data_IF_603503491331
#
_entry.id   IF_603503491331
#
_cell.length_a   1.000
_cell.length_b   1.000
_cell.length_c   1.000
_cell.angle_alpha   90.00
_cell.angle_beta   90.00
_cell.angle_gamma   90.00
#
_symmetry.space_group_name_H-M   'P 1'
#
loop_
_entity.id
_entity.type
_entity.pdbx_description
1 polymer ?
#
# COMPACT_ATOMS: atom_id res chain seq x y z
N UNK A 1 -34.48 -8.67 41.21
CA UNK A 1 -33.52 -9.48 40.07
C UNK A 1 -33.85 -8.76 38.67
N UNK A 2 -32.49 -8.32 38.21
CA UNK A 2 -32.08 -7.54 37.16
C UNK A 2 -32.09 -8.80 35.89
N UNK A 3 -32.67 -9.11 35.23
CA UNK A 3 -32.16 -10.43 34.04
C UNK A 3 -30.92 -9.69 33.40
N UNK A 4 -29.80 -10.25 33.46
CA UNK A 4 -29.03 -9.74 32.68
C UNK A 4 -29.17 -10.45 30.79
N UNK A 5 -29.21 -9.45 30.27
CA UNK A 5 -29.81 -9.53 29.41
C UNK A 5 -28.23 -9.51 28.31
N UNK A 6 -28.04 -10.75 28.14
CA UNK A 6 -26.37 -11.51 27.03
C UNK A 6 -26.48 -10.53 25.53
N UNK A 7 -25.69 -9.84 25.20
CA UNK A 7 -25.21 -8.94 23.81
C UNK A 7 -24.61 -10.06 22.66
N UNK A 8 -24.99 -10.17 21.38
CA UNK A 8 -24.24 -10.51 20.89
C UNK A 8 -23.54 -9.52 20.14
N UNK A 9 -22.55 -9.30 19.48
CA UNK A 9 -21.68 -8.64 18.65
C UNK A 9 -20.81 -9.18 17.41
N UNK A 10 -20.87 -8.80 15.96
CA UNK A 10 -20.80 -9.03 14.97
C UNK A 10 -18.76 -8.62 14.98
N UNK A 11 -18.07 -9.63 14.76
CA UNK A 11 -16.85 -9.36 14.43
C UNK A 11 -16.42 -8.74 13.52
N UNK A 12 -16.98 -8.80 12.43
CA UNK A 12 -16.69 -8.09 11.04
C UNK A 12 -17.24 -7.10 11.00
N UNK A 13 -18.07 -6.67 11.41
CA UNK A 13 -19.34 -5.11 11.73
C UNK A 13 -19.27 -4.13 12.58
N UNK A 14 -19.03 -5.15 13.58
CA UNK A 14 -19.81 -4.74 15.26
C UNK A 14 -21.31 -4.71 15.46
N UNK A 15 -21.83 -5.15 14.64
CA UNK A 15 -23.71 -4.89 14.65
C UNK A 15 -23.93 -5.96 15.95
N UNK A 16 -24.59 -5.47 16.62
CA UNK A 16 -24.91 -5.97 17.89
C UNK A 16 -26.81 -6.23 18.33
N UNK A 17 -26.62 -7.95 18.46
CA UNK A 17 -28.13 -8.03 19.00
C UNK A 17 -28.48 -8.43 20.19
N UNK A 18 -29.42 -8.69 20.82
CA UNK A 18 -29.78 -9.55 21.58
C UNK A 18 -30.20 -10.66 21.68
N UNK A 19 -29.95 -11.17 20.18
CA UNK A 19 -29.70 -12.95 20.30
C UNK A 19 -29.39 -13.24 19.14
N UNK A 20 -28.23 -14.26 19.82
CA UNK A 20 -27.71 -15.50 18.80
C UNK A 20 -28.02 -15.25 17.39
N UNK A 21 -27.30 -14.90 16.00
CA UNK A 21 -27.91 -15.47 14.65
C UNK A 21 -26.72 -15.81 14.29
N UNK A 22 -26.65 -16.81 12.92
CA UNK A 22 -26.01 -17.32 13.01
C UNK A 22 -25.18 -16.22 11.20
N UNK A 23 -26.05 -15.57 10.89
CA UNK A 23 -25.81 -14.51 9.90
C UNK A 23 -26.16 -13.33 10.48
N UNK A 24 -24.87 -12.57 10.34
CA UNK A 24 -24.81 -11.12 10.79
C UNK A 24 -25.87 -10.02 9.73
N UNK A 25 -27.42 -9.46 10.68
CA UNK A 25 -27.63 -8.87 9.78
C UNK A 25 -27.70 -7.26 9.11
N UNK A 26 -26.01 -6.87 9.93
CA UNK A 26 -25.61 -5.97 9.54
C UNK A 26 -24.74 -5.72 8.12
N UNK A 27 -23.79 -7.20 8.14
CA UNK A 27 -23.18 -7.15 6.94
C UNK A 27 -23.42 -8.34 6.15
N UNK A 28 -24.20 -9.47 6.36
CA UNK A 28 -24.11 -10.33 5.94
C UNK A 28 -23.30 -11.70 6.20
N UNK A 29 -22.21 -11.62 6.99
CA UNK A 29 -21.02 -12.54 7.19
C UNK A 29 -21.99 -13.94 8.42
N UNK A 30 -21.22 -14.79 7.80
CA UNK A 30 -21.85 -15.83 8.67
C UNK A 30 -20.49 -16.04 9.75
N UNK A 31 -21.29 -17.03 10.90
CA UNK A 31 -20.29 -17.31 12.12
C UNK A 31 -19.14 -15.98 12.63
N UNK A 32 -20.02 -15.06 12.91
CA UNK A 32 -19.45 -13.66 13.48
C UNK A 32 -20.02 -13.07 14.71
N UNK A 33 -20.89 -13.67 14.90
CA UNK A 33 -21.12 -13.14 16.33
C UNK A 33 -20.86 -14.13 17.66
N UNK A 34 -20.36 -13.27 18.25
CA UNK A 34 -19.45 -13.76 19.89
C UNK A 34 -20.31 -12.83 21.38
N UNK A 35 -20.64 -13.39 21.78
CA UNK A 35 -21.02 -13.08 22.90
C UNK A 35 -20.24 -11.94 23.91
N UNK A 36 -20.96 -10.97 23.57
CA UNK A 36 -20.29 -9.19 24.48
C UNK A 36 -20.86 -9.29 26.31
N UNK A 37 -19.86 -9.15 26.63
CA UNK A 37 -20.31 -8.48 28.19
C UNK A 37 -21.29 -8.35 28.90
N UNK A 38 -21.65 -8.61 29.65
CA UNK A 38 -23.24 -7.71 29.91
C UNK A 38 -23.47 -6.54 30.05
N UNK A 39 -24.54 -5.80 29.83
CA UNK A 39 -24.54 -4.34 30.07
C UNK A 39 -24.94 -4.27 31.11
N UNK A 40 -24.66 -3.76 32.28
CA UNK A 40 -25.30 -3.31 33.51
C UNK A 40 -26.17 -1.86 33.49
N UNK A 41 -27.24 -2.38 33.04
CA UNK A 41 -28.06 -0.63 32.42
C UNK A 41 -28.53 -0.02 33.50
N UNK A 42 -27.60 0.96 33.91
CA UNK A 42 -27.58 1.68 34.43
C UNK A 42 -28.62 3.06 33.57
N UNK A 43 -29.37 3.62 34.74
CA UNK A 43 -30.88 4.51 34.27
C UNK A 43 -30.67 5.04 33.17
N UNK A 44 -31.56 5.49 32.18
CA UNK A 44 -31.34 6.27 30.73
C UNK A 44 -31.05 7.76 31.12
N UNK A 45 -29.16 7.75 30.28
CA UNK A 45 -28.82 9.13 30.64
C UNK A 45 -29.31 10.08 29.40
N UNK A 46 -29.67 10.94 29.81
CA UNK A 46 -30.34 11.79 29.13
C UNK A 46 -29.77 12.13 27.92
N UNK A 47 -30.09 11.93 26.63
CA UNK A 47 -29.65 11.77 25.42
C UNK A 47 -28.47 13.56 25.59
N UNK A 48 -27.20 13.88 25.34
CA UNK A 48 -27.03 15.12 25.35
C UNK A 48 -27.53 16.36 24.42
N UNK A 49 -27.89 17.33 24.81
CA UNK A 49 -28.89 18.27 23.90
C UNK A 49 -27.46 18.49 22.75
N UNK A 50 -27.64 18.33 21.74
CA UNK A 50 -27.25 19.14 20.67
C UNK A 50 -27.06 20.51 20.99
N UNK A 51 -25.84 20.71 21.13
CA UNK A 51 -25.56 22.22 21.06
C UNK A 51 -26.12 22.69 19.81
N UNK A 52 -26.74 23.45 19.88
CA UNK A 52 -26.94 24.39 18.32
C UNK A 52 -25.87 24.40 17.89
N UNK A 53 -25.24 23.52 16.64
CA UNK A 53 -24.06 23.90 15.77
C UNK A 53 -24.47 25.23 14.97
N UNK A 54 -23.28 26.01 15.19
CA UNK A 54 -23.44 26.97 13.84
C UNK A 54 -23.76 26.14 12.42
N UNK A 55 -25.08 26.63 11.98
CA UNK A 55 -25.74 25.63 10.62
C UNK A 55 -24.85 25.68 9.88
N UNK A 56 -23.71 25.10 8.59
CA UNK A 56 -23.25 25.48 8.03
C UNK A 56 -23.99 25.75 6.57
N UNK A 57 -24.40 27.15 6.28
CA UNK A 57 -25.32 27.57 5.19
C UNK A 57 -25.13 26.70 4.20
N UNK A 58 -25.74 26.21 3.13
CA UNK A 58 -25.17 25.95 1.43
C UNK A 58 -24.57 27.18 0.74
N UNK A 59 -23.68 26.81 0.88
CA UNK A 59 -22.64 27.82 -0.43
C UNK A 59 -23.07 27.41 -1.95
N UNK A 60 -22.98 28.55 -2.57
CA UNK A 60 -22.78 27.77 -3.63
C UNK A 60 -21.12 27.35 -4.14
N UNK A 61 -20.93 26.64 -5.66
CA UNK A 61 -19.60 25.57 -5.16
C UNK A 61 -18.73 27.22 -5.71
N UNK A 62 -19.47 27.82 -6.65
CA UNK A 62 -18.42 28.75 -6.94
C UNK A 62 -17.85 30.13 -6.10
N UNK A 63 -18.67 30.10 -4.85
CA UNK A 63 -18.60 31.23 -3.87
C UNK A 63 -17.17 30.30 -2.70
N UNK A 64 -17.37 29.31 -3.31
CA UNK A 64 -15.99 28.45 -2.04
C UNK A 64 -14.66 28.47 -2.71
N UNK A 65 -14.29 29.76 -1.36
CA UNK A 65 -12.74 30.00 -2.07
C UNK A 65 -11.94 28.82 -3.03
N UNK A 66 -11.20 29.00 -3.72
CA UNK A 66 -10.30 27.96 -4.51
C UNK A 66 -8.83 27.79 -3.76
N UNK A 67 -9.06 27.92 -2.24
CA UNK A 67 -7.64 27.50 -1.47
C UNK A 67 -7.11 26.73 -1.77
N UNK A 68 -5.93 26.45 -3.01
CA UNK A 68 -5.12 25.40 -3.53
C UNK A 68 -4.90 25.13 -1.86
N UNK A 69 -5.41 23.80 -1.51
CA UNK A 69 -5.08 22.84 -0.48
C UNK A 69 -3.58 23.21 -0.44
N UNK A 70 -3.12 23.95 0.40
CA UNK A 70 -1.54 24.38 0.95
C UNK A 70 -1.09 22.94 1.87
N UNK A 71 -0.32 22.11 1.27
CA UNK A 71 0.50 21.06 0.61
C UNK A 71 1.41 21.23 1.96
N UNK A 72 1.55 20.24 3.12
CA UNK A 72 3.25 20.62 3.91
C UNK A 72 3.87 19.36 3.45
N UNK A 73 4.96 19.39 3.13
CA UNK A 73 6.04 18.27 2.86
C UNK A 73 6.35 17.37 4.44
N UNK A 74 6.47 16.17 4.38
CA UNK A 74 6.64 15.61 5.41
C UNK A 74 8.01 15.56 5.61
N UNK A 75 9.10 15.76 4.81
CA UNK A 75 10.32 16.22 4.60
C UNK A 75 11.45 14.65 4.20
N UNK A 76 9.73 13.85 3.80
CA UNK A 76 10.31 12.22 2.99
C UNK A 76 9.87 12.21 1.40
N UNK A 77 10.20 12.60 0.73
CA UNK A 77 9.58 12.43 -0.57
C UNK A 77 9.25 11.19 -1.33
N UNK A 78 9.47 10.21 -1.05
CA UNK A 78 8.81 9.10 -1.36
C UNK A 78 7.65 8.54 -0.37
N UNK A 79 7.56 9.05 0.68
CA UNK A 79 6.08 9.34 1.74
C UNK A 79 5.19 10.36 1.13
N UNK A 80 5.54 11.57 0.99
CA UNK A 80 4.63 13.14 0.17
C UNK A 80 4.52 12.66 -1.02
N UNK A 81 5.23 11.62 -2.34
CA UNK A 81 4.35 10.88 -2.94
C UNK A 81 2.99 10.08 -2.57
N UNK A 82 3.71 9.43 -1.92
CA UNK A 82 2.36 8.38 -1.45
C UNK A 82 1.03 9.11 -1.19
N UNK A 83 1.63 10.19 -0.28
CA UNK A 83 0.16 11.27 0.09
C UNK A 83 -0.28 12.14 -0.81
N UNK A 84 0.55 12.25 -2.10
CA UNK A 84 -0.22 12.71 -3.27
C UNK A 84 0.30 13.99 -3.37
N UNK A 85 1.73 14.64 -3.09
CA UNK A 85 2.45 15.56 -2.30
C UNK A 85 2.56 16.02 -1.23
N UNK A 86 2.18 15.42 -0.17
CA UNK A 86 1.92 16.22 1.23
C UNK A 86 1.19 15.80 1.58
N UNK A 87 0.74 16.86 2.95
CA UNK A 87 -0.16 16.43 4.22
C UNK A 87 -0.61 17.61 3.89
N UNK A 88 -2.26 17.46 3.76
CA UNK A 88 -3.34 18.23 3.69
C UNK A 88 -3.94 18.65 5.03
N UNK A 89 -4.12 20.07 5.47
CA UNK A 89 -4.93 20.65 6.25
C UNK A 89 -6.25 19.76 6.88
N UNK A 90 -6.40 19.54 7.87
CA UNK A 90 -7.27 18.62 8.55
C UNK A 90 -7.70 17.27 7.70
N UNK A 91 -6.91 16.72 7.27
CA UNK A 91 -6.91 15.55 6.66
C UNK A 91 -6.59 14.16 8.13
N UNK A 92 -7.62 13.37 7.97
CA UNK A 92 -7.18 12.08 8.48
C UNK A 92 -6.74 11.05 7.66
N UNK A 93 -5.65 10.72 8.07
CA UNK A 93 -4.56 9.39 7.27
C UNK A 93 -4.66 8.49 8.30
N UNK A 94 -4.49 6.96 7.75
CA UNK A 94 -4.35 5.85 8.28
C UNK A 94 -3.09 5.13 7.37
N UNK A 95 -1.62 5.08 8.60
CA UNK A 95 -1.23 4.07 8.31
C UNK A 95 -1.04 2.82 8.33
N UNK A 96 -1.44 1.81 7.31
CA UNK A 96 -1.43 0.43 7.72
C UNK A 96 -0.36 -0.35 7.53
N UNK A 97 -0.24 -1.68 8.01
CA UNK A 97 0.59 -2.63 7.58
C UNK A 97 1.03 -3.31 9.08
N UNK A 98 2.04 -4.58 8.43
CA UNK A 98 2.27 -5.72 9.73
C UNK A 98 2.85 -4.94 11.29
N UNK A 99 2.43 -5.57 12.29
CA UNK A 99 3.34 -5.23 13.16
C UNK A 99 4.81 -4.94 13.18
N UNK A 100 6.12 -3.92 13.65
CA UNK A 100 6.97 -4.07 13.39
C UNK A 100 7.60 -4.00 11.82
N UNK A 101 6.68 -3.19 11.16
CA UNK A 101 7.28 -3.09 9.66
C UNK A 101 7.71 -1.65 9.21
N UNK A 102 7.83 -0.81 10.54
CA UNK A 102 8.08 0.53 10.76
C UNK A 102 7.60 1.63 10.79
N UNK A 103 6.35 1.42 10.77
CA UNK A 103 5.33 2.69 10.63
C UNK A 103 5.15 3.72 11.70
N UNK A 104 5.66 3.14 13.11
CA UNK A 104 5.97 4.20 13.97
C UNK A 104 7.57 4.79 14.06
N UNK A 105 8.35 4.48 13.36
CA UNK A 105 9.65 4.84 12.92
C UNK A 105 9.76 5.97 11.78
N UNK A 106 8.84 5.50 10.72
CA UNK A 106 8.50 6.42 9.92
C UNK A 106 7.58 7.79 10.73
N UNK A 107 7.04 7.82 11.18
CA UNK A 107 5.96 8.74 12.05
C UNK A 107 6.44 9.83 12.73
N UNK A 108 7.30 9.03 13.48
CA UNK A 108 8.38 9.81 14.47
C UNK A 108 9.34 10.19 13.27
N UNK A 109 9.70 10.10 12.20
CA UNK A 109 10.83 11.19 11.80
C UNK A 109 10.59 12.04 10.67
N UNK A 110 8.88 12.06 10.61
CA UNK A 110 8.18 12.52 10.08
C UNK A 110 7.79 13.64 10.86
N UNK A 111 7.44 13.19 12.33
CA UNK A 111 7.30 14.38 13.54
C UNK A 111 8.55 15.24 13.27
N UNK A 112 9.80 14.84 13.91
CA UNK A 112 10.84 15.51 13.54
C UNK A 112 11.08 16.91 12.50
N UNK A 113 11.05 16.35 11.26
CA UNK A 113 11.35 17.25 9.99
C UNK A 113 9.92 18.16 9.83
N UNK A 114 8.86 17.95 10.41
CA UNK A 114 7.59 18.92 10.41
C UNK A 114 7.96 19.80 11.54
N UNK A 115 9.45 19.64 12.85
CA UNK A 115 9.53 20.28 14.13
C UNK A 115 10.49 21.29 13.60
N UNK A 116 11.38 21.01 12.44
CA UNK A 116 12.34 21.75 11.61
C UNK A 116 11.96 22.59 10.75
N UNK A 117 11.01 22.54 10.09
CA UNK A 117 9.90 23.88 9.44
C UNK A 117 9.22 24.86 10.62
N UNK A 118 8.99 24.56 11.94
CA UNK A 118 8.15 25.16 12.93
C UNK A 118 7.09 24.74 13.52
N UNK A 119 6.69 23.56 12.71
CA UNK A 119 5.33 23.31 12.80
C UNK A 119 5.48 22.92 14.48
N UNK A 120 3.96 22.50 15.33
CA UNK A 120 3.88 22.00 16.67
C UNK A 120 3.32 20.50 16.02
N UNK A 121 4.13 19.89 16.59
CA UNK A 121 3.38 18.23 16.38
C UNK A 121 3.29 17.45 17.62
N UNK A 122 1.96 16.63 17.26
CA UNK A 122 1.87 16.32 19.06
C UNK A 122 1.79 14.40 18.96
N UNK A 123 2.10 13.91 19.23
CA UNK A 123 2.56 12.42 19.46
C UNK A 123 1.83 11.89 20.25
N UNK A 124 0.53 11.03 20.28
CA UNK A 124 0.00 10.92 21.04
C UNK A 124 0.53 9.05 20.94
N UNK A 125 0.50 8.25 22.07
CA UNK A 125 1.19 6.60 21.91
C UNK A 125 0.35 5.86 23.07
N UNK A 126 -0.66 5.08 22.53
CA UNK A 126 -1.24 4.26 23.58
C UNK A 126 -0.92 2.87 23.99
N UNK A 127 0.38 2.66 23.01
CA UNK A 127 1.12 1.39 23.34
C UNK A 127 2.50 1.89 24.21
N UNK A 128 3.44 2.94 24.06
CA UNK A 128 4.90 2.79 24.75
C UNK A 128 4.33 4.07 25.68
N UNK A 129 5.11 3.95 26.54
CA UNK A 129 5.34 5.28 27.29
C UNK A 129 6.30 6.01 26.90
N UNK A 130 6.10 7.44 27.28
CA UNK A 130 7.28 8.77 27.23
C UNK A 130 8.92 7.96 27.27
N UNK A 131 9.06 7.80 28.33
CA UNK A 131 10.39 6.78 28.61
C UNK A 131 10.80 6.04 27.23
N UNK A 132 10.17 5.43 26.46
CA UNK A 132 10.39 4.50 25.57
C UNK A 132 10.19 5.38 24.51
N UNK A 133 9.35 6.00 24.20
CA UNK A 133 9.50 6.94 22.75
C UNK A 133 10.93 7.87 22.89
N UNK A 134 11.43 8.30 23.75
CA UNK A 134 12.48 9.08 23.94
C UNK A 134 13.57 8.44 23.44
N UNK A 135 13.78 7.46 24.31
CA UNK A 135 14.75 6.04 23.50
C UNK A 135 14.73 5.42 22.33
N UNK A 136 13.56 5.95 21.99
CA UNK A 136 13.53 5.51 20.18
C UNK A 136 14.20 6.65 19.58
N UNK A 137 13.51 7.91 20.27
CA UNK A 137 13.68 9.43 19.30
C UNK A 137 15.18 9.29 19.45
N UNK A 138 15.91 9.21 20.31
CA UNK A 138 17.09 9.76 20.71
C UNK A 138 18.20 8.63 19.73
N UNK A 139 17.62 7.19 19.42
CA UNK A 139 18.24 6.15 18.62
C UNK A 139 18.52 6.96 17.53
N UNK A 140 17.33 7.53 16.70
CA UNK A 140 16.72 8.13 15.66
C UNK A 140 17.94 9.19 15.31
N UNK A 141 18.51 10.37 16.68
CA UNK A 141 19.00 10.98 16.37
C UNK A 141 17.20 12.36 16.23
N UNK A 142 16.56 12.08 17.07
CA UNK A 142 15.73 13.05 16.96
C UNK A 142 15.70 13.77 18.44
N UNK A 143 15.98 15.68 18.10
CA UNK A 143 15.53 16.38 18.97
C UNK A 143 14.55 17.55 18.47
N UNK A 144 13.79 18.04 19.90
CA UNK A 144 12.93 18.96 18.93
C UNK A 144 12.27 19.57 20.40
N UNK A 145 12.24 20.69 19.89
CA UNK A 145 11.19 21.87 20.81
C UNK A 145 9.95 22.01 20.79
N UNK A 146 9.19 21.97 19.67
CA UNK A 146 7.93 21.31 19.43
C UNK A 146 6.92 20.20 18.83
N UNK A 147 7.97 19.10 18.94
CA UNK A 147 7.27 17.80 19.52
C UNK A 147 6.75 17.40 20.95
N UNK A 148 5.75 17.53 20.72
CA UNK A 148 5.03 17.22 22.08
C UNK A 148 4.48 15.42 22.38
N UNK A 149 4.76 15.17 23.50
CA UNK A 149 4.47 13.39 23.24
C UNK A 149 3.87 13.20 24.33
N UNK A 150 2.07 12.90 24.64
CA UNK A 150 1.51 12.28 25.22
C UNK A 150 1.20 10.88 25.22
N UNK A 151 1.61 10.50 26.27
CA UNK A 151 1.02 9.03 26.89
C UNK A 151 -0.27 8.40 27.22
N UNK A 152 -1.40 8.37 26.57
CA UNK A 152 -2.49 8.28 26.97
C UNK A 152 -3.47 7.34 25.88
N UNK A 153 -4.64 6.99 26.31
CA UNK A 153 -5.56 6.18 25.88
C UNK A 153 -6.93 6.56 25.72
N UNK A 154 -7.18 7.24 26.46
CA UNK A 154 -8.69 7.90 26.83
C UNK A 154 -8.64 8.91 25.52
N UNK A 155 -9.40 8.50 24.55
CA UNK A 155 -10.07 9.59 23.55
C UNK A 155 -9.82 10.98 23.85
N UNK A 156 -10.75 11.42 25.49
CA UNK A 156 -11.33 12.54 25.53
C UNK A 156 -10.29 13.31 25.96
N UNK A 157 -9.39 12.76 26.87
CA UNK A 157 -8.26 13.60 27.22
C UNK A 157 -6.94 13.80 25.96
N UNK A 158 -7.07 12.70 24.86
CA UNK A 158 -6.38 12.98 23.94
C UNK A 158 -7.19 14.50 23.23
N UNK A 159 -8.79 14.35 22.69
CA UNK A 159 -9.61 16.04 22.49
C UNK A 159 -8.87 16.38 23.41
N UNK A 160 -8.89 16.85 24.70
CA UNK A 160 -8.99 18.17 25.54
C UNK A 160 -7.05 19.04 24.98
N UNK A 161 -6.38 18.10 24.55
CA UNK A 161 -4.65 18.21 24.64
C UNK A 161 -4.87 18.68 23.35
N UNK A 162 -5.44 18.03 22.16
CA UNK A 162 -4.99 18.38 20.54
C UNK A 162 -5.88 20.29 20.68
N UNK A 163 -7.47 20.18 21.54
CA UNK A 163 -7.99 21.37 21.34
C UNK A 163 -7.11 22.39 22.11
N UNK A 164 -6.52 22.07 23.13
CA UNK A 164 -5.22 22.94 24.12
C UNK A 164 -4.28 23.81 23.43
N UNK A 165 -3.53 22.42 22.44
CA UNK A 165 -2.53 22.72 22.35
C UNK A 165 -1.90 23.60 20.69
N UNK A 166 -3.44 23.17 19.72
CA UNK A 166 -3.78 23.72 18.28
C UNK A 166 -2.60 22.98 17.64
N UNK A 167 -2.32 21.87 17.69
CA UNK A 167 -0.95 21.20 16.82
C UNK A 167 -1.47 21.25 15.21
N UNK A 168 -0.51 21.54 14.79
CA UNK A 168 -0.71 21.56 13.18
C UNK A 168 -0.82 19.77 12.68
N UNK A 169 -0.27 19.19 13.19
CA UNK A 169 -0.30 17.80 12.67
C UNK A 169 0.14 17.10 14.32
N UNK A 170 -0.94 15.66 14.22
CA UNK A 170 -0.66 14.78 15.33
C UNK A 170 -0.84 13.67 14.63
N UNK A 171 -0.03 12.35 16.09
CA UNK A 171 -0.11 11.37 15.26
C UNK A 171 -0.64 10.20 16.55
N UNK A 172 -1.40 9.63 16.26
CA UNK A 172 -2.27 8.32 17.41
C UNK A 172 -1.52 7.14 16.73
N UNK A 173 -0.91 6.47 17.63
CA UNK A 173 0.08 4.92 17.91
C UNK A 173 -0.61 4.69 18.90
N UNK A 174 -1.79 3.48 18.75
CA UNK A 174 -2.09 3.18 17.78
C UNK A 174 -3.61 3.33 17.99
N UNK A 175 -4.68 3.64 16.76
CA UNK A 175 -6.07 3.84 16.97
C UNK A 175 -6.38 2.58 17.43
N UNK A 176 -5.86 1.48 17.55
CA UNK A 176 -6.49 -0.18 18.55
C UNK A 176 -6.40 0.25 19.80
N UNK A 177 -5.65 0.92 20.75
CA UNK A 177 -5.46 1.45 21.97
C UNK A 177 -6.38 2.67 22.42
N UNK A 178 -6.77 2.80 21.57
CA UNK A 178 -7.57 4.23 21.93
C UNK A 178 -8.98 4.05 22.29
N UNK A 179 -9.46 4.80 23.48
CA UNK A 179 -11.21 3.94 23.94
C UNK A 179 -11.71 5.27 24.48
N UNK A 180 -13.26 5.39 24.45
CA UNK A 180 -14.06 6.15 24.86
C UNK A 180 -14.49 5.44 26.42
N UNK A 181 -14.49 6.18 27.56
CA UNK A 181 -14.81 5.66 28.97
C UNK A 181 -16.47 5.54 28.90
N UNK A 182 -17.33 6.84 28.18
CA UNK A 182 -18.34 6.55 28.05
C UNK A 182 -19.70 5.34 27.12
N UNK A 183 -18.77 4.89 26.69
CA UNK A 183 -18.46 3.38 25.94
C UNK A 183 -18.85 1.94 25.98
N UNK A 184 -19.96 1.10 27.02
CA UNK A 184 -19.71 -0.16 27.25
C UNK A 184 -18.86 -1.03 26.85
N UNK A 185 -18.33 -0.99 25.30
CA UNK A 185 -17.47 -1.31 24.69
C UNK A 185 -16.56 -2.10 25.09
N UNK A 186 -15.47 -2.88 25.01
CA UNK A 186 -14.40 -3.40 25.75
C UNK A 186 -13.05 -2.25 24.67
N UNK A 187 -12.04 -1.72 25.33
CA UNK A 187 -11.04 -1.19 24.31
C UNK A 187 -10.74 -1.78 23.45
N UNK A 188 -10.22 -1.83 22.03
CA UNK A 188 -9.91 -2.41 21.07
C UNK A 188 -11.33 -3.17 20.41
N UNK A 189 -12.43 -2.80 20.30
CA UNK A 189 -13.31 -3.83 20.48
C UNK A 189 -13.91 -2.42 18.83
N UNK A 190 -14.29 -3.27 17.95
CA UNK A 190 -14.23 -2.94 16.80
C UNK A 190 -15.36 -1.60 16.81
N UNK A 191 -16.45 -1.91 17.71
CA UNK A 191 -17.10 -0.27 18.01
C UNK A 191 -16.21 0.68 18.42
N UNK A 192 -15.36 0.27 19.49
CA UNK A 192 -14.48 2.02 20.25
C UNK A 192 -13.53 2.05 18.87
N UNK A 193 -13.09 1.48 18.29
CA UNK A 193 -12.29 2.07 17.55
C UNK A 193 -12.98 2.78 16.11
N UNK A 194 -14.13 2.05 15.48
CA UNK A 194 -14.87 3.23 14.76
C UNK A 194 -15.54 4.42 15.93
N UNK A 195 -15.57 4.52 16.39
CA UNK A 195 -16.30 5.52 16.75
C UNK A 195 -15.03 6.76 17.73
N UNK A 196 -14.51 6.51 17.74
CA UNK A 196 -12.86 6.53 18.17
C UNK A 196 -12.54 7.53 16.69
N UNK A 197 -12.53 6.56 15.99
CA UNK A 197 -12.29 7.13 14.35
C UNK A 197 -12.91 8.32 14.08
N UNK A 198 -13.97 8.08 14.44
CA UNK A 198 -15.47 9.16 13.64
C UNK A 198 -14.88 10.50 14.49
N UNK A 199 -14.63 10.43 16.05
CA UNK A 199 -14.77 11.56 16.47
C UNK A 199 -13.15 12.33 16.20
N UNK A 200 -12.37 12.07 15.89
CA UNK A 200 -11.03 12.18 15.45
C UNK A 200 -11.10 13.03 13.92
N UNK A 201 -12.23 12.42 13.42
CA UNK A 201 -12.11 12.74 11.93
C UNK A 201 -13.38 14.04 12.28
N UNK A 202 -13.95 14.26 13.27
CA UNK A 202 -14.92 15.40 13.64
C UNK A 202 -13.57 16.28 14.11
N UNK A 203 -12.86 16.11 14.82
CA UNK A 203 -11.70 16.75 15.50
C UNK A 203 -10.58 17.59 14.05
N UNK A 204 -10.19 16.98 13.70
CA UNK A 204 -9.60 17.23 12.67
C UNK A 204 -10.51 18.37 11.45
N UNK A 205 -11.26 18.39 10.79
CA UNK A 205 -12.19 19.10 10.38
C UNK A 205 -12.56 20.15 10.65
N UNK A 206 -12.31 20.42 12.33
CA UNK A 206 -12.93 21.37 13.03
C UNK A 206 -12.06 22.20 13.57
N UNK A 207 -10.71 21.82 13.72
CA UNK A 207 -9.21 22.02 14.05
C UNK A 207 -8.49 22.49 13.18
N UNK A 208 -8.76 22.21 11.81
CA UNK A 208 -7.67 21.64 10.69
C UNK A 208 -6.02 20.84 10.88
N UNK A 209 -6.54 20.60 12.04
CA UNK A 209 -5.49 19.58 12.40
C UNK A 209 -5.04 18.51 11.86
N UNK A 210 -3.99 18.18 10.75
CA UNK A 210 -3.96 17.06 10.15
C UNK A 210 -3.36 15.78 11.30
N UNK A 211 -4.31 14.32 10.88
CA UNK A 211 -4.00 13.53 11.78
C UNK A 211 -3.60 12.17 11.49
N UNK A 212 -2.48 11.51 11.58
CA UNK A 212 -1.75 10.70 11.09
C UNK A 212 -2.48 8.83 12.27
N UNK A 213 -3.16 8.53 12.01
CA UNK A 213 -3.71 7.48 12.76
C UNK A 213 -2.48 5.89 12.34
N UNK A 214 -1.98 5.40 13.38
CA UNK A 214 -1.53 3.80 12.87
C UNK A 214 -1.94 2.86 13.23
N UNK A 215 -2.33 1.64 12.27
CA UNK A 215 -3.32 1.10 11.99
C UNK A 215 -2.41 -0.75 12.13
N UNK A 216 -2.98 -1.44 12.91
CA UNK A 216 -2.05 -3.02 13.08
C UNK A 216 -3.39 -3.90 11.72
N UNK A 217 -2.72 -4.52 11.03
CA UNK A 217 -3.28 -6.18 10.59
C UNK A 217 -3.75 -7.17 11.18
N UNK A 218 -4.75 -7.67 11.29
CA UNK A 218 -4.64 -9.02 11.01
C UNK A 218 -4.04 -10.19 10.62
N UNK A 219 -3.21 -11.45 10.77
CA UNK A 219 -2.66 -12.25 10.55
C UNK A 219 -3.54 -12.47 8.81
N UNK A 220 -4.52 -12.54 8.45
CA UNK A 220 -5.21 -12.18 7.64
C UNK A 220 -5.21 -11.32 6.47
N UNK A 221 -4.20 -10.71 6.69
CA UNK A 221 -4.24 -9.20 5.50
C UNK A 221 -5.20 -8.47 6.11
N UNK A 222 -6.41 -8.55 6.71
CA UNK A 222 -7.40 -7.23 7.04
C UNK A 222 -6.54 -6.12 8.32
N UNK A 223 -6.77 -5.16 8.04
CA UNK A 223 -6.74 -4.15 9.38
C UNK A 223 -7.57 -4.80 10.26
N UNK A 224 -7.08 -5.14 11.43
CA UNK A 224 -7.84 -5.05 12.92
C UNK A 224 -8.88 -4.31 12.74
N UNK A 225 -10.38 -4.64 12.75
CA UNK A 225 -11.17 -3.01 12.73
C UNK A 225 -11.35 -2.95 11.43
N UNK A 226 -11.69 -3.14 10.61
CA UNK A 226 -11.90 -3.75 9.43
C UNK A 226 -11.62 -2.49 8.20
N UNK A 227 -11.59 -2.73 6.69
CA UNK A 227 -11.91 -2.15 5.62
C UNK A 227 -13.07 -0.80 5.92
N UNK A 228 -13.90 -0.77 6.81
CA UNK A 228 -14.55 0.33 7.63
C UNK A 228 -13.88 1.45 7.97
N UNK A 229 -12.47 1.54 8.40
CA UNK A 229 -11.98 2.59 8.59
C UNK A 229 -11.44 3.11 7.44
N UNK A 230 -10.99 2.41 6.16
CA UNK A 230 -10.40 2.70 5.17
C UNK A 230 -11.59 3.91 4.40
N UNK A 231 -12.71 3.48 4.62
CA UNK A 231 -14.12 4.43 4.01
C UNK A 231 -14.04 5.34 4.87
N UNK A 232 -13.37 5.76 6.28
CA UNK A 232 -13.60 6.80 7.21
C UNK A 232 -12.71 8.14 7.44
N UNK A 233 -11.64 7.37 6.44
CA UNK A 233 -10.29 8.32 5.87
C UNK A 233 -10.05 8.96 4.86
N UNK A 234 -9.34 9.83 4.50
CA UNK A 234 -9.22 10.90 3.49
C UNK A 234 -7.53 9.38 2.74
N UNK A 235 -6.87 9.64 3.16
CA UNK A 235 -5.46 8.93 3.07
C UNK A 235 -5.31 7.79 3.45
N UNK A 236 -4.90 6.63 2.31
CA UNK A 236 -4.59 5.13 3.44
C UNK A 236 -3.51 4.50 2.89
N UNK A 237 -2.12 5.40 3.63
CA UNK A 237 -0.85 4.55 3.06
C UNK A 237 -0.86 3.29 3.80
N UNK A 238 -0.45 1.71 2.35
CA UNK A 238 -0.13 0.71 3.67
C UNK A 238 0.88 0.08 3.09
N UNK A 239 1.47 -0.45 4.09
CA UNK A 239 2.97 -0.91 3.91
C UNK A 239 2.76 -2.31 3.82
N UNK A 240 3.23 -2.59 2.24
CA UNK A 240 3.33 -4.07 1.75
C UNK A 240 4.62 -4.67 1.96
N UNK A 241 4.95 -6.18 2.12
CA UNK A 241 6.16 -7.09 2.36
C UNK A 241 6.19 -7.26 3.57
N UNK A 242 7.46 -8.21 3.27
CA UNK A 242 8.00 -8.92 4.68
C UNK A 242 8.81 -8.40 5.94
N UNK A 243 8.85 -8.21 6.86
CA UNK A 243 9.92 -8.02 7.85
C UNK A 243 11.48 -8.33 7.04
N UNK A 244 11.66 -9.88 6.66
CA UNK A 244 12.69 -10.22 6.03
C UNK A 244 13.20 -9.69 4.81
N UNK A 245 12.22 -8.66 3.82
CA UNK A 245 12.07 -8.70 2.86
C UNK A 245 13.62 -7.03 3.40
N UNK A 246 14.40 -6.97 1.88
CA UNK A 246 15.27 -5.41 2.04
C UNK A 246 14.82 -4.59 1.58
N UNK A 247 13.63 -4.42 1.45
CA UNK A 247 12.36 -3.25 1.07
C UNK A 247 11.65 -3.28 1.63
N UNK A 248 10.88 -1.93 2.32
CA UNK A 248 9.64 -1.86 2.33
C UNK A 248 9.25 -1.03 1.47
N UNK A 249 8.03 -1.48 1.35
CA UNK A 249 7.12 -0.64 0.20
C UNK A 249 5.52 -0.14 1.19
N UNK A 250 5.50 1.04 0.30
CA UNK A 250 4.37 2.47 1.13
C UNK A 250 3.49 1.98 -0.32
N UNK A 251 2.21 1.60 -0.25
CA UNK A 251 1.60 1.93 -0.99
C UNK A 251 0.45 2.95 -1.12
N UNK A 252 -0.75 3.76 -1.94
CA UNK A 252 -1.20 4.24 -1.62
C UNK A 252 -2.17 3.53 -1.86
N UNK A 253 -3.47 3.27 -0.69
CA UNK A 253 -4.68 2.12 -1.11
C UNK A 253 -5.79 3.30 -1.37
N UNK A 254 -5.97 4.01 -0.67
CA UNK A 254 -6.82 4.93 -0.88
C UNK A 254 -6.18 6.27 -0.83
N UNK A 255 -6.37 7.39 -1.72
CA UNK A 255 -6.17 8.90 -1.72
C UNK A 255 -7.14 9.53 -2.19
N UNK A 256 -8.08 10.62 -1.62
CA UNK A 256 -8.65 11.85 -1.79
C UNK A 256 -8.01 12.82 -2.77
N UNK A 257 -6.85 12.71 -2.16
CA UNK A 257 -5.90 14.42 -2.68
C UNK A 257 -5.29 13.79 -3.81
N UNK A 258 -4.69 13.20 -4.16
CA UNK A 258 -3.97 12.36 -4.99
C UNK A 258 -4.60 11.67 -6.20
N UNK A 259 -3.41 10.90 -6.63
CA UNK A 259 -3.38 9.41 -7.32
C UNK A 259 -3.32 8.17 -6.48
N UNK A 260 -4.04 7.00 -6.54
CA UNK A 260 -4.18 5.71 -5.95
C UNK A 260 -3.16 4.91 -6.61
N UNK A 261 -2.58 4.04 -5.85
CA UNK A 261 -1.63 3.40 -6.10
C UNK A 261 0.11 3.41 -6.71
N UNK A 262 -0.18 4.63 -5.88
CA UNK A 262 1.52 5.38 -6.10
C UNK A 262 2.29 4.51 -4.95
N UNK A 263 3.27 4.09 -5.28
CA UNK A 263 4.68 3.49 -3.89
C UNK A 263 5.54 4.41 -4.07
N UNK A 264 6.17 4.18 -2.37
CA UNK A 264 7.40 4.44 -1.91
C UNK A 264 7.79 3.51 -1.82
N UNK A 265 9.12 3.27 -2.06
CA UNK A 265 9.91 2.38 -1.11
C UNK A 265 11.08 3.21 -0.60
N UNK A 266 11.45 2.03 0.65
CA UNK A 266 11.78 2.27 1.72
C UNK A 266 12.99 1.25 1.93
N UNK A 267 13.94 2.02 3.12
CA UNK A 267 15.00 0.52 3.70
C UNK A 267 14.95 0.61 4.94
N UNK A 268 14.96 -0.05 5.68
CA UNK A 268 15.46 -0.18 7.28
C UNK A 268 16.60 0.00 7.07
N UNK A 269 17.11 0.81 8.27
CA UNK A 269 18.51 1.10 8.51
C UNK A 269 18.71 1.08 9.80
N UNK A 270 19.69 1.30 10.57
CA UNK A 270 19.89 1.48 11.99
C UNK A 270 19.52 2.99 12.37
N UNK A 271 19.86 3.50 11.46
CA UNK A 271 19.43 5.33 11.59
C UNK A 271 17.83 5.53 11.13
N UNK A 272 17.48 4.47 10.66
CA UNK A 272 15.70 4.19 10.84
C UNK A 272 15.06 4.39 9.45
N UNK A 273 14.16 4.64 9.09
CA UNK A 273 12.81 4.85 7.75
C UNK A 273 14.01 5.57 6.50
N UNK A 274 14.53 5.10 5.37
CA UNK A 274 15.43 5.67 4.54
C UNK A 274 14.47 5.44 3.07
N UNK A 275 14.71 6.46 2.80
CA UNK A 275 14.82 6.35 0.74
C UNK A 275 15.19 5.96 0.28
N UNK A 276 14.81 4.91 -0.71
CA UNK A 276 15.50 4.05 -1.71
C UNK A 276 15.36 5.23 -3.02
N UNK A 277 16.75 5.81 -3.52
CA UNK A 277 16.31 7.23 -4.47
C UNK A 277 16.72 6.50 -5.63
N UNK A 278 17.00 5.33 -6.15
CA UNK A 278 16.86 4.67 -7.31
C UNK A 278 16.26 3.12 -7.16
N UNK A 279 14.92 2.55 -6.89
CA UNK A 279 14.28 1.61 -6.68
C UNK A 279 14.87 0.46 -7.67
N UNK A 280 14.49 0.98 -8.91
CA UNK A 280 14.87 0.03 -10.25
C UNK A 280 16.42 0.04 -10.09
N UNK A 281 17.06 0.83 -9.87
CA UNK A 281 18.45 0.41 -9.88
C UNK A 281 19.05 -0.69 -9.02
N UNK A 282 18.54 -0.58 -8.03
CA UNK A 282 18.73 -1.60 -6.46
C UNK A 282 17.73 -2.86 -6.90
N UNK A 283 17.12 -2.82 -7.46
CA UNK A 283 16.02 -4.07 -7.73
C UNK A 283 17.06 -4.98 -9.11
N UNK A 284 17.68 -4.48 -9.73
CA UNK A 284 18.75 -4.90 -10.90
C UNK A 284 19.87 -5.15 -10.45
N UNK A 285 20.57 -4.70 -9.49
CA UNK A 285 21.54 -4.81 -8.80
C UNK A 285 22.35 -6.40 -8.74
N UNK A 286 21.03 -6.89 -8.39
CA UNK A 286 22.13 -8.61 -8.03
C UNK A 286 21.11 -9.61 -9.45
N UNK A 287 21.43 -8.78 -10.85
CA UNK A 287 20.64 -8.90 -11.68
C UNK A 287 22.18 -10.84 -12.20
N UNK A 288 21.88 -11.75 -12.38
CA UNK A 288 22.95 -12.48 -13.51
C UNK A 288 23.38 -11.84 -14.51
N UNK A 289 23.35 -11.19 -14.96
CA UNK A 289 23.66 -10.71 -16.50
C UNK A 289 24.66 -12.20 -17.38
N UNK A 290 23.49 -12.14 -18.27
CA UNK A 290 23.91 -13.20 -19.59
C UNK A 290 23.69 -14.83 -18.91
N UNK A 291 22.56 -14.87 -18.03
CA UNK A 291 22.13 -15.85 -17.62
C UNK A 291 20.86 -15.93 -18.42
N UNK A 292 20.54 -17.25 -18.20
CA UNK A 292 19.10 -17.80 -19.29
C UNK A 292 17.92 -17.92 -18.50
N UNK A 293 16.86 -17.45 -18.68
CA UNK A 293 15.87 -17.50 -17.81
C UNK A 293 15.38 -15.95 -16.88
N UNK A 294 16.35 -14.74 -17.58
CA UNK A 294 16.59 -13.44 -16.62
C UNK A 294 15.96 -12.24 -18.04
N UNK A 295 14.54 -11.60 -17.73
CA UNK A 295 14.35 -10.79 -18.51
C UNK A 295 13.81 -9.64 -17.87
N UNK A 296 14.42 -8.58 -18.14
CA UNK A 296 13.98 -7.58 -17.46
C UNK A 296 12.69 -6.11 -18.19
N UNK A 297 11.91 -5.82 -17.58
CA UNK A 297 10.58 -5.60 -17.14
C UNK A 297 10.45 -3.92 -16.77
N UNK A 298 9.90 -3.59 -17.72
CA UNK A 298 9.43 -2.32 -17.00
C UNK A 298 7.86 -2.13 -16.64
N UNK A 299 7.76 -1.97 -15.13
CA UNK A 299 5.99 -1.93 -14.82
C UNK A 299 5.94 -0.53 -14.53
N UNK A 300 4.91 -0.05 -14.11
CA UNK A 300 4.46 0.85 -13.59
C UNK A 300 3.63 1.03 -12.23
N UNK A 301 3.81 1.13 -11.62
CA UNK A 301 3.20 0.97 -9.99
C UNK A 301 2.83 2.86 -9.79
N UNK A 302 1.45 3.04 -10.02
CA UNK A 302 0.78 4.21 -10.04
C UNK A 302 1.29 4.88 -11.21
N UNK A 303 1.84 6.12 -10.83
CA UNK A 303 2.61 7.27 -11.86
C UNK A 303 4.00 6.71 -11.70
N UNK A 304 4.43 5.48 -10.91
CA UNK A 304 6.07 5.39 -11.06
C UNK A 304 6.60 3.98 -11.96
N UNK A 305 7.29 4.18 -13.26
CA UNK A 305 7.75 3.37 -13.83
C UNK A 305 9.08 2.40 -12.96
N UNK A 306 9.07 1.26 -12.58
CA UNK A 306 10.19 0.42 -12.09
C UNK A 306 10.57 -0.97 -13.08
N UNK A 307 11.44 -0.57 -13.06
CA UNK A 307 12.10 -1.87 -14.04
C UNK A 307 12.50 -2.74 -12.75
N UNK A 308 11.75 -4.22 -13.05
CA UNK A 308 12.42 -5.28 -12.51
C UNK A 308 13.15 -6.24 -12.92
N UNK A 309 13.61 -7.84 -12.52
CA UNK A 309 14.07 -8.24 -13.33
C UNK A 309 13.06 -9.42 -12.73
N UNK A 310 12.60 -10.33 -14.45
CA UNK A 310 11.50 -11.48 -14.26
C UNK A 310 12.26 -12.77 -14.73
N UNK A 311 12.54 -13.58 -13.60
CA UNK A 311 13.04 -14.98 -13.68
C UNK A 311 12.29 -16.11 -14.01
N UNK A 312 12.61 -16.83 -14.84
CA UNK A 312 12.18 -18.30 -14.99
C UNK A 312 12.86 -19.42 -14.96
N UNK A 313 12.36 -20.63 -14.36
CA UNK A 313 13.52 -21.88 -14.78
C UNK A 313 12.53 -22.62 -14.98
N UNK A 314 12.69 -23.24 -16.00
CA UNK A 314 12.05 -24.38 -16.42
C UNK A 314 12.89 -26.07 -16.85
N UNK A 315 12.77 -26.93 -16.19
CA UNK A 315 13.27 -28.00 -15.99
C UNK A 315 12.90 -29.20 -16.37
N UNK A 316 12.73 -30.23 -16.98
CA UNK A 316 12.12 -31.63 -17.65
C UNK A 316 11.63 -32.09 -16.23
N UNK A 317 10.28 -31.82 -16.54
CA UNK A 317 9.66 -32.79 -15.22
C UNK A 317 9.39 -34.31 -15.41
N UNK A 318 9.76 -35.23 -13.96
CA UNK A 318 9.98 -36.24 -13.90
C UNK A 318 9.26 -37.21 -13.27
N UNK A 319 7.89 -36.28 -12.80
CA UNK A 319 6.29 -36.34 -12.64
C UNK A 319 5.55 -36.48 -13.49
N UNK A 320 4.46 -37.04 -12.95
CA UNK A 320 3.16 -37.05 -14.06
C UNK A 320 2.55 -35.75 -13.81
N UNK A 321 2.68 -34.98 -13.21
CA UNK A 321 2.45 -33.67 -13.20
C UNK A 321 3.05 -32.49 -13.23
N UNK A 322 3.57 -32.14 -14.19
CA UNK A 322 4.50 -30.93 -14.18
C UNK A 322 4.43 -29.61 -13.01
N UNK A 323 5.03 -29.24 -11.90
CA UNK A 323 5.11 -28.19 -10.69
C UNK A 323 5.16 -27.08 -11.51
N UNK A 324 3.84 -26.09 -11.18
CA UNK A 324 4.30 -24.68 -11.06
C UNK A 324 4.11 -23.87 -10.08
N UNK A 325 5.37 -23.05 -10.07
CA UNK A 325 5.63 -21.90 -8.89
C UNK A 325 6.13 -20.23 -9.09
N UNK A 326 4.72 -19.84 -8.57
CA UNK A 326 4.83 -18.88 -9.19
C UNK A 326 5.17 -17.64 -7.67
N UNK A 327 6.24 -16.96 -7.68
CA UNK A 327 6.70 -15.75 -6.85
C UNK A 327 6.09 -14.27 -7.53
N UNK A 328 5.56 -13.52 -7.34
CA UNK A 328 5.31 -12.19 -7.75
C UNK A 328 4.64 -11.90 -9.25
N UNK A 329 3.68 -13.22 -9.18
CA UNK A 329 2.81 -12.70 -10.06
C UNK A 329 1.65 -13.38 -10.14
N UNK A 330 0.84 -13.42 -10.90
CA UNK A 330 -1.06 -14.60 -10.85
C UNK A 330 -0.44 -15.42 -11.33
N UNK A 331 -0.86 -16.12 -10.68
CA UNK A 331 -0.57 -18.05 -10.99
C UNK A 331 -1.36 -18.41 -12.51
N UNK A 332 -2.58 -18.11 -12.26
CA UNK A 332 -3.58 -18.20 -13.30
C UNK A 332 -3.33 -17.79 -14.84
N UNK A 333 -2.72 -16.32 -14.73
CA UNK A 333 -2.29 -15.90 -15.87
C UNK A 333 -0.86 -16.37 -16.32
N UNK A 334 0.03 -16.87 -15.24
CA UNK A 334 1.00 -17.68 -15.62
C UNK A 334 0.32 -19.25 -16.98
N UNK A 335 -0.12 -19.39 -16.30
CA UNK A 335 -0.73 -20.49 -16.79
C UNK A 335 -1.57 -20.41 -17.91
N UNK A 336 -1.94 -19.65 -17.98
CA UNK A 336 -2.59 -19.02 -19.24
C UNK A 336 -1.22 -18.78 -20.64
N UNK A 337 -0.28 -18.14 -20.06
CA UNK A 337 1.12 -17.98 -20.66
C UNK A 337 0.96 -18.98 -21.66
N UNK A 338 1.74 -19.86 -20.56
CA UNK A 338 2.33 -21.33 -20.67
C UNK A 338 1.33 -21.86 -21.78
N UNK A 339 0.27 -21.72 -21.40
CA UNK A 339 -0.67 -22.28 -23.03
C UNK A 339 -0.50 -21.99 -24.20
N UNK A 340 -0.39 -20.65 -24.29
CA UNK A 340 -0.39 -19.88 -25.35
C UNK A 340 1.38 -20.17 -25.72
N UNK A 341 2.15 -19.91 -25.30
CA UNK A 341 3.63 -20.51 -26.17
C UNK A 341 3.63 -21.63 -26.50
N UNK A 342 2.68 -22.93 -25.80
CA UNK A 342 2.65 -24.09 -26.22
C UNK A 342 2.02 -24.22 -27.61
N UNK A 343 0.55 -23.19 -27.64
CA UNK A 343 -0.34 -23.60 -28.69
C UNK A 343 -0.17 -22.44 -29.97
N UNK A 344 0.61 -21.52 -29.37
CA UNK A 344 0.89 -20.55 -30.49
C UNK A 344 2.56 -20.11 -31.05
N UNK A 345 2.89 -20.39 -29.98
CA UNK A 345 5.03 -20.34 -30.41
C UNK A 345 5.37 -21.66 -30.26
N UNK A 346 5.06 -23.06 -30.21
CA UNK A 346 5.11 -24.24 -30.66
C UNK A 346 6.40 -24.29 -29.15
N UNK A 347 6.62 -23.73 -27.96
CA UNK A 347 7.29 -23.94 -26.62
C UNK A 347 6.37 -25.52 -26.43
N UNK A 348 7.73 -26.35 -25.97
CA UNK A 348 6.96 -27.60 -25.25
C UNK A 348 7.20 -27.39 -23.59
N UNK A 349 5.78 -26.81 -23.45
CA UNK A 349 5.63 -26.61 -21.65
C UNK A 349 5.08 -27.59 -20.89
N UNK A 350 4.43 -28.46 -21.77
CA UNK A 350 3.66 -29.17 -20.82
C UNK A 350 4.41 -30.29 -20.39
N UNK A 351 5.65 -30.82 -20.36
CA UNK A 351 6.47 -31.79 -19.98
C UNK A 351 7.36 -31.20 -18.94
N UNK A 352 7.37 -29.42 -18.59
CA UNK A 352 8.59 -29.20 -17.84
C UNK A 352 7.90 -28.26 -16.37
N UNK A 353 8.28 -28.91 -15.33
CA UNK A 353 8.48 -27.76 -13.66
C UNK A 353 8.77 -26.72 -14.26
N UNK A 354 8.08 -25.64 -14.24
CA UNK A 354 8.70 -24.01 -14.28
C UNK A 354 8.31 -23.47 -13.09
N UNK A 355 8.88 -22.70 -12.61
CA UNK A 355 9.11 -21.53 -11.85
C UNK A 355 9.09 -20.36 -12.18
N UNK A 356 8.74 -19.66 -11.96
CA UNK A 356 8.75 -17.74 -11.92
C UNK A 356 9.13 -17.29 -10.63
N UNK A 357 10.18 -16.47 -10.67
CA UNK A 357 10.01 -15.25 -9.65
C UNK A 357 10.50 -14.19 -10.15
N UNK A 358 9.64 -13.33 -9.39
CA UNK A 358 9.81 -11.61 -9.47
C UNK A 358 10.97 -10.82 -8.27
N UNK A 359 12.32 -10.26 -9.15
CA UNK A 359 13.18 -10.00 -7.89
C UNK A 359 12.59 -8.75 -7.17
N UNK A 360 13.15 -8.57 -5.96
CA UNK A 360 12.63 -7.76 -5.37
C UNK A 360 11.54 -7.81 -4.50
N UNK A 361 10.56 -8.71 -4.46
CA UNK A 361 9.52 -9.35 -3.97
C UNK A 361 8.31 -8.06 -4.44
N UNK A 362 8.76 -7.40 -5.52
CA UNK A 362 7.56 -6.79 -6.44
C UNK A 362 6.40 -7.90 -7.12
N UNK A 363 5.02 -7.59 -7.06
CA UNK A 363 4.02 -8.24 -7.49
C UNK A 363 3.69 -7.72 -8.91
N UNK A 364 3.91 -8.18 -9.67
CA UNK A 364 3.58 -7.69 -11.22
C UNK A 364 1.87 -8.12 -11.30
N UNK A 365 0.99 -7.21 -11.31
CA UNK A 365 -0.51 -7.36 -11.38
C UNK A 365 -1.05 -6.89 -13.00
N UNK A 366 -0.18 -6.34 -14.06
CA UNK A 366 -0.36 -5.66 -15.13
C UNK A 366 0.23 -6.27 -16.16
N UNK A 367 -0.56 -7.01 -17.13
CA UNK A 367 -0.73 -7.41 -18.46
C UNK A 367 0.39 -6.90 -19.20
N UNK A 368 0.93 -5.79 -19.23
CA UNK A 368 2.04 -5.39 -19.53
C UNK A 368 3.86 -6.19 -19.57
N UNK A 369 3.40 -6.99 -18.15
CA UNK A 369 4.33 -7.99 -17.83
C UNK A 369 4.48 -9.15 -18.57
N UNK A 370 3.16 -10.23 -19.45
CA UNK A 370 2.66 -10.69 -20.23
C UNK A 370 4.01 -11.36 -20.74
N UNK A 371 4.35 -10.29 -21.82
CA UNK A 371 5.47 -10.53 -22.94
C UNK A 371 7.22 -11.08 -22.43
N UNK A 372 7.26 -10.25 -21.01
CA UNK A 372 8.35 -10.49 -20.40
C UNK A 372 8.50 -12.01 -19.55
N UNK A 373 7.84 -11.96 -19.04
CA UNK A 373 7.17 -13.41 -18.49
C UNK A 373 7.61 -14.43 -19.71
N UNK A 374 6.80 -14.87 -21.01
CA UNK A 374 6.67 -15.52 -21.70
C UNK A 374 8.34 -15.51 -22.41
N UNK A 375 9.35 -14.18 -22.45
CA UNK A 375 10.36 -14.10 -23.02
C UNK A 375 11.02 -15.03 -21.97
N UNK A 376 11.19 -14.73 -20.62
CA UNK A 376 11.76 -15.63 -19.10
C UNK A 376 11.69 -16.99 -19.06
N UNK A 377 10.49 -17.45 -19.45
CA UNK A 377 10.18 -19.48 -19.94
C UNK A 377 10.76 -19.51 -21.31
N UNK A 378 10.70 -18.69 -22.18
CA UNK A 378 11.48 -19.20 -23.36
C UNK A 378 12.94 -19.19 -23.44
N UNK A 379 13.42 -18.01 -22.65
CA UNK A 379 15.02 -18.20 -22.39
C UNK A 379 15.19 -19.39 -21.54
N UNK A 380 14.21 -19.75 -21.29
CA UNK A 380 15.04 -20.70 -19.83
C UNK A 380 14.54 -21.79 -20.75
N UNK A 381 13.66 -22.18 -21.47
CA UNK A 381 13.87 -23.24 -22.08
C UNK A 381 14.72 -23.61 -23.54
N UNK A 382 15.16 -22.70 -24.09
CA UNK A 382 16.18 -22.23 -25.19
C UNK A 382 17.73 -22.92 -24.09
N UNK A 383 17.72 -22.41 -23.09
CA UNK A 383 18.82 -21.96 -22.56
C UNK A 383 20.14 -21.34 -23.19
N UNK A 384 19.15 -20.02 -23.22
CA UNK A 384 19.56 -18.92 -24.37
C UNK A 384 19.53 -17.31 -23.43
N UNK A 385 20.11 -16.28 -23.13
CA UNK A 385 20.35 -15.45 -22.50
C UNK A 385 19.40 -14.18 -23.00
N UNK A 386 18.84 -13.78 -23.17
CA UNK A 386 18.79 -12.63 -23.52
C UNK A 386 19.96 -10.93 -22.95
N UNK A 387 19.84 -10.21 -24.55
CA UNK A 387 20.81 -9.29 -24.23
C UNK A 387 20.84 -8.57 -22.59
N UNK A 388 21.86 -7.77 -22.07
CA UNK A 388 21.88 -7.43 -20.45
C UNK A 388 21.29 -6.33 -20.46
N UNK A 389 20.93 -5.56 -22.54
CA UNK A 389 20.67 -4.12 -22.29
C UNK A 389 19.33 -4.17 -22.95
N UNK A 390 18.58 -5.21 -22.56
CA UNK A 390 16.85 -5.47 -22.78
C UNK A 390 16.34 -5.66 -22.40
N UNK A 391 15.38 -4.65 -22.65
CA UNK A 391 13.71 -4.58 -21.71
C UNK A 391 12.25 -4.94 -22.57
N UNK A 392 11.97 -5.68 -22.10
CA UNK A 392 10.45 -6.70 -22.76
C UNK A 392 9.40 -6.42 -22.30
N UNK A 393 8.62 -5.67 -23.42
CA UNK A 393 7.38 -5.71 -22.33
C UNK A 393 5.64 -5.88 -23.49
N UNK A 394 4.82 -5.67 -23.02
CA UNK A 394 3.25 -6.24 -23.81
C UNK A 394 2.92 -7.08 -23.02
N UNK A 395 1.21 -6.91 -23.37
CA UNK A 395 0.14 -7.83 -23.16
C UNK A 395 -0.13 -8.80 -24.05
N UNK A 396 -0.34 -9.81 -23.37
CA UNK A 396 -0.05 -10.98 -24.73
C UNK A 396 -2.03 -11.73 -24.35
N UNK A 397 -2.73 -11.73 -25.71
CA UNK A 397 -3.52 -12.20 -25.96
C UNK A 397 -3.32 -13.50 -26.08
N UNK A 398 -5.08 -14.66 -25.97
CA UNK A 398 -5.05 -16.05 -25.93
C UNK A 398 -4.46 -16.10 -27.27
N UNK A 399 -4.39 -15.55 -28.35
CA UNK A 399 -4.35 -16.18 -30.24
C UNK A 399 -2.86 -16.23 -30.14
N UNK A 400 -2.14 -15.45 -29.22
CA UNK A 400 -0.58 -15.10 -29.40
C UNK A 400 -0.08 -13.91 -29.90
N UNK A 401 -1.37 -13.25 -30.11
CA UNK A 401 -0.92 -11.28 -30.44
C UNK A 401 -0.54 -10.57 -29.77
N UNK A 402 0.63 -9.84 -29.42
CA UNK A 402 1.32 -8.47 -28.41
C UNK A 402 0.55 -7.31 -28.61
N UNK A 403 -0.75 -7.17 -27.47
CA UNK A 403 -0.92 -5.92 -27.40
C UNK A 403 -0.70 -5.05 -26.69
N UNK A 404 -1.46 -3.81 -27.47
CA UNK A 404 -1.16 -1.99 -26.97
C UNK A 404 -1.06 -1.97 -25.31
N UNK A 405 0.40 -1.93 -25.02
CA UNK A 405 0.02 -0.79 -23.47
C UNK A 405 -0.10 0.27 -22.87
N UNK A 406 0.06 0.88 -21.96
CA UNK A 406 -0.36 2.18 -21.43
C UNK A 406 0.87 2.46 -21.16
N UNK A 407 1.04 3.95 -21.47
CA UNK A 407 2.03 5.12 -21.23
C UNK A 407 3.49 4.45 -21.21
N UNK A 408 3.84 3.86 -22.78
CA UNK A 408 5.16 3.52 -22.84
C UNK A 408 6.22 4.42 -22.92
N UNK A 409 5.88 5.54 -22.90
CA UNK A 409 6.82 6.90 -22.77
C UNK A 409 7.53 7.05 -21.66
N UNK A 410 6.94 6.38 -20.32
CA UNK A 410 7.17 6.96 -19.18
C UNK A 410 7.77 5.53 -18.98
N UNK A 411 7.64 4.13 -19.09
CA UNK A 411 8.49 3.38 -19.25
C UNK A 411 9.71 3.08 -20.38
N UNK A 412 9.53 3.54 -21.36
CA UNK A 412 11.32 3.82 -22.05
C UNK A 412 12.03 5.43 -21.75
N UNK A 413 11.46 6.47 -20.84
CA UNK A 413 12.47 6.86 -20.33
C UNK A 413 13.02 6.87 -19.01
N UNK A 414 12.53 5.48 -18.44
CA UNK A 414 12.86 4.96 -17.35
C UNK A 414 14.03 3.88 -17.58
N UNK A 415 13.77 3.09 -18.72
CA UNK A 415 14.56 2.02 -19.68
C UNK A 415 15.93 3.10 -19.64
N UNK A 416 16.05 4.18 -20.46
CA UNK A 416 17.04 4.91 -21.38
C UNK A 416 17.63 5.66 -20.17
N UNK A 417 17.46 6.18 -19.01
CA UNK A 417 18.30 6.42 -17.84
C UNK A 417 18.59 5.71 -16.98
N UNK A 418 18.72 4.36 -16.89
CA UNK A 418 19.38 3.15 -16.51
C UNK A 418 20.14 2.51 -17.57
N UNK A 419 20.48 3.26 -18.67
CA UNK A 419 21.11 2.19 -19.68
C UNK A 419 20.66 1.36 -20.51
N UNK A 420 19.57 1.16 -20.93
CA UNK A 420 19.35 0.22 -21.87
C UNK A 420 19.06 0.68 -23.04
N UNK A 421 19.09 -0.09 -24.03
CA UNK A 421 19.71 0.03 -25.43
C UNK A 421 18.91 -0.34 -26.08
N UNK A 422 18.40 -1.46 -26.14
CA UNK A 422 17.04 -2.10 -26.67
C UNK A 422 15.70 -2.29 -26.11
N UNK A 423 14.70 -1.70 -26.55
CA UNK A 423 13.00 -2.47 -25.80
C UNK A 423 12.44 -3.03 -26.93
N UNK A 424 11.85 -4.23 -26.66
CA UNK A 424 11.08 -4.91 -27.61
C UNK A 424 9.16 -4.66 -27.05
N UNK A 425 8.89 -3.94 -27.94
CA UNK A 425 7.25 -3.65 -27.15
C UNK A 425 6.27 -3.88 -28.36
N UNK A 426 4.73 -3.93 -28.23
CA UNK A 426 3.65 -4.04 -29.21
C UNK A 426 4.53 -2.92 -30.32
N UNK A 427 4.08 -3.41 -31.25
CA UNK A 427 4.06 -2.55 -32.68
C UNK A 427 2.97 -1.67 -32.74
N UNK A 428 2.06 -1.85 -32.56
CA UNK A 428 0.89 -0.58 -32.31
C UNK A 428 1.57 0.88 -31.56
N UNK A 429 2.00 0.25 -29.96
CA UNK A 429 2.82 1.26 -29.44
C UNK A 429 3.41 2.09 -30.38
N UNK A 430 4.55 1.54 -31.31
CA UNK A 430 5.45 2.43 -32.00
C UNK A 430 4.90 3.39 -32.97
N UNK A 431 3.12 3.92 -33.21
CA UNK A 431 2.73 4.46 -33.81
C UNK A 431 2.46 5.68 -33.82
N UNK A 432 2.62 5.96 -32.19
CA UNK A 432 3.04 7.05 -31.49
C UNK A 432 4.56 7.79 -30.64
N UNK A 433 5.10 6.49 -30.95
CA UNK A 433 6.10 6.73 -30.31
C UNK A 433 7.53 7.70 -30.94
N UNK A 434 9.14 8.19 -30.60
CA UNK A 434 9.76 8.43 -30.95
C UNK A 434 10.83 7.82 -30.11
N UNK A 435 11.80 6.91 -30.62
CA UNK A 435 12.79 6.51 -30.31
C UNK A 435 13.69 7.27 -29.71
N UNK A 436 13.96 7.70 -28.28
CA UNK A 436 15.17 8.65 -27.85
C UNK A 436 15.99 8.22 -28.50
N UNK A 437 17.03 9.00 -28.44
CA UNK A 437 18.60 9.16 -28.66
C UNK A 437 19.50 7.76 -28.77
N UNK A 438 19.93 7.12 -29.49
CA UNK A 438 20.73 5.72 -28.59
C UNK A 438 19.72 4.43 -28.61
N UNK A 439 18.57 4.72 -28.85
CA UNK A 439 17.57 3.56 -28.11
C UNK A 439 17.13 2.85 -29.40
N UNK A 440 17.09 1.50 -29.10
CA UNK A 440 16.08 0.72 -30.24
C UNK A 440 15.19 0.47 -30.19
N UNK A 441 13.87 0.64 -30.74
CA UNK A 441 12.60 0.04 -30.13
C UNK A 441 12.46 -0.94 -31.35
N UNK A 442 12.31 -2.20 -30.91
CA UNK A 442 11.47 -3.43 -31.52
C UNK A 442 10.15 -3.63 -31.59
N UNK A 443 9.38 -3.06 -32.37
CA UNK A 443 7.68 -3.81 -32.44
C UNK A 443 7.69 -5.06 -32.82
N UNK A 444 7.23 -5.68 -31.92
CA UNK A 444 6.07 -7.08 -32.63
C UNK A 444 4.77 -7.21 -32.14
N UNK A 445 4.01 -7.81 -33.68
CA UNK A 445 2.76 -8.55 -33.25
C UNK A 445 2.35 -9.65 -32.73
N UNK A 446 3.56 -10.53 -32.65
CA UNK A 446 3.17 -11.54 -31.71
C UNK A 446 4.06 -12.12 -31.21
N UNK A 447 3.32 -13.09 -30.03
CA UNK A 447 5.05 -14.06 -29.32
C UNK A 447 6.29 -14.35 -30.12
N UNK A 448 5.82 -15.40 -31.24
CA UNK A 448 6.23 -15.64 -32.31
C UNK A 448 7.21 -14.99 -32.71
N UNK A 449 6.84 -13.83 -33.20
CA UNK A 449 8.04 -12.56 -33.42
C UNK A 449 9.24 -12.08 -32.50
N UNK A 450 8.47 -12.25 -31.77
CA UNK A 450 9.16 -11.54 -30.46
C UNK A 450 10.42 -12.96 -29.66
N UNK A 451 10.00 -14.25 -30.07
CA UNK A 451 11.24 -15.51 -30.09
C UNK A 451 11.93 -15.36 -31.02
N UNK A 452 11.47 -14.59 -32.14
CA UNK A 452 12.31 -14.85 -33.39
C UNK A 452 13.35 -13.60 -33.55
N UNK A 453 13.14 -12.71 -32.93
CA UNK A 453 13.84 -11.43 -32.63
C UNK A 453 15.02 -11.45 -31.33
N UNK A 454 14.76 -12.19 -30.29
CA UNK A 454 15.74 -12.35 -28.63
C UNK A 454 16.52 -13.98 -29.83
N UNK A 455 16.37 -14.85 -29.80
CA UNK A 455 16.37 -16.09 -30.05
C UNK A 455 17.00 -16.27 -31.51
#
# INVERSE_FOLDING_TARGET
>A
MAKEKTLFACTACGYETSRWVGRCPGCGAWNTMVESAPIVTGAPAKAPKQRPGTGASAMLLREIPEDVAVRSSTGISELDRVLGGGIVEGALMLIGGDPGIGKSTLLLQVCANLCKTGKRVLYVSGEESAKQLKLRANRLGITSETLYVLAENALDNVEEKLRGLSPDVAVIDSIQTMYRPDMASAPGSVSQIRECTSQIMRLCKESGTAIFLVGHVTKDGAIAGPRMLEHMVDVVPYFEGDRQQEYRLLRAVKNRFGSVNELGVFQMTEAGMQIVPNPSEQLLSHRAKGASGSVVFCGLEGSRPLLCDVQALASTSYFGTPRRTVGGADTGRVALLLAVLEKRANQKTYNQDVYINVAGGLELSEPAADLALCMAVVSSLKDAAIGAEVAVMGEVGLAGEVRAIPQCDRRISECQRLGFTTILLPKENMRRLKAPEGMKLVGVDTVMQAISVLF
#
